data_IF_347214588367
#
_entry.id   IF_347214588367
#
_cell.length_a   1.000
_cell.length_b   1.000
_cell.length_c   1.000
_cell.angle_alpha   90.00
_cell.angle_beta   90.00
_cell.angle_gamma   90.00
#
_symmetry.space_group_name_H-M   'P 1'
#
loop_
_entity.id
_entity.type
_entity.pdbx_description
1 polymer ?
#
# COMPACT_ATOMS: atom_id res chain seq x y z
N UNK A 1 0.27 -29.42 -2.03
CA UNK A 1 1.21 -29.27 -3.33
C UNK A 1 1.00 -28.23 -4.00
N UNK A 2 2.06 -26.98 -3.82
CA UNK A 2 1.77 -25.73 -4.29
C UNK A 2 1.94 -25.44 -5.72
N UNK A 3 0.60 -25.13 -6.67
CA UNK A 3 0.27 -24.62 -8.11
C UNK A 3 0.18 -23.78 -8.22
N UNK A 4 1.03 -22.75 -8.99
CA UNK A 4 0.64 -21.31 -9.51
C UNK A 4 -0.35 -21.59 -10.72
N UNK A 5 -1.51 -20.68 -10.37
CA UNK A 5 -2.96 -20.65 -11.29
C UNK A 5 -2.91 -19.40 -11.89
N UNK A 6 -2.37 -18.76 -11.92
CA UNK A 6 -2.72 -17.16 -12.54
C UNK A 6 -0.84 -16.08 -11.88
N UNK A 7 -1.13 -15.29 -12.75
CA UNK A 7 -0.17 -14.28 -12.75
C UNK A 7 -0.05 -13.05 -13.57
N UNK A 8 -0.55 -11.97 -12.50
CA UNK A 8 -0.51 -10.50 -13.01
C UNK A 8 0.59 -10.01 -13.29
N UNK A 9 1.43 -9.16 -14.50
CA UNK A 9 2.52 -8.64 -14.70
C UNK A 9 2.43 -7.30 -14.23
N UNK A 10 1.12 -6.68 -14.40
CA UNK A 10 1.21 -5.38 -14.25
C UNK A 10 1.20 -5.11 -12.42
N UNK A 11 0.49 -5.94 -12.01
CA UNK A 11 0.79 -5.75 -10.15
C UNK A 11 1.92 -6.80 -9.67
N UNK A 12 2.43 -7.52 -10.67
CA UNK A 12 3.10 -8.81 -9.60
C UNK A 12 2.60 -9.33 -8.81
N UNK A 13 1.63 -10.00 -9.32
CA UNK A 13 0.26 -10.39 -7.93
C UNK A 13 0.67 -11.93 -8.98
N UNK A 14 1.01 -13.00 -7.68
CA UNK A 14 0.40 -14.51 -8.11
C UNK A 14 -0.42 -15.24 -7.50
N UNK A 15 -1.33 -15.78 -8.02
CA UNK A 15 -2.09 -16.98 -7.42
C UNK A 15 -2.15 -18.56 -7.32
N UNK A 16 -1.90 -18.81 -6.35
CA UNK A 16 -1.81 -20.14 -6.12
C UNK A 16 -2.38 -21.10 -5.41
N UNK A 17 -2.36 -22.13 -5.93
CA UNK A 17 -3.62 -23.62 -5.42
C UNK A 17 -2.32 -24.14 -4.36
N UNK A 18 -2.50 -24.47 -3.02
CA UNK A 18 -1.94 -25.71 -2.26
C UNK A 18 -3.42 -26.65 -1.93
N UNK A 19 -2.89 -27.93 -1.76
CA UNK A 19 -3.90 -28.62 -1.13
C UNK A 19 -2.98 -29.55 -0.28
N UNK A 20 -2.90 -29.49 1.20
CA UNK A 20 -2.85 -30.15 2.47
C UNK A 20 -3.63 -31.39 2.65
N UNK A 21 -2.69 -32.26 2.59
CA UNK A 21 -2.67 -33.57 2.31
C UNK A 21 -3.30 -34.16 4.12
N UNK A 22 -2.57 -33.55 4.75
CA UNK A 22 -2.97 -33.56 6.70
C UNK A 22 -4.31 -32.89 7.35
N UNK A 23 -4.36 -32.04 6.57
CA UNK A 23 -6.03 -31.20 7.07
C UNK A 23 -6.88 -31.21 6.32
N UNK A 24 -6.96 -32.14 5.14
CA UNK A 24 -7.24 -32.36 4.34
C UNK A 24 -8.34 -31.13 3.39
N UNK A 25 -8.08 -29.97 3.09
CA UNK A 25 -8.00 -28.95 2.92
C UNK A 25 -7.17 -28.13 1.75
N UNK A 26 -8.05 -27.51 0.63
CA UNK A 26 -7.34 -26.65 -0.40
C UNK A 26 -7.22 -25.38 0.28
N UNK A 27 -6.39 -24.48 -0.08
CA UNK A 27 -5.96 -23.46 -0.33
C UNK A 27 -5.60 -22.70 -1.17
N UNK A 28 -6.56 -21.43 -1.21
CA UNK A 28 -6.17 -20.67 -2.34
C UNK A 28 -5.95 -19.01 -1.86
N UNK A 29 -4.58 -18.59 -2.30
CA UNK A 29 -4.08 -17.87 -1.45
C UNK A 29 -3.07 -16.89 -2.68
N UNK A 30 -3.60 -15.32 -2.57
CA UNK A 30 -1.99 -14.17 -3.77
C UNK A 30 -1.35 -13.99 -2.76
N UNK A 31 -0.28 -13.62 -3.53
CA UNK A 31 1.08 -13.40 -3.26
C UNK A 31 1.61 -12.40 -4.25
N UNK A 32 2.34 -10.59 -4.08
CA UNK A 32 2.31 -9.57 -4.48
C UNK A 32 3.80 -10.09 -3.93
N UNK A 33 4.77 -9.54 -5.24
CA UNK A 33 5.56 -8.90 -5.04
C UNK A 33 5.98 -7.60 -4.87
N UNK A 34 5.72 -6.97 -3.81
CA UNK A 34 5.68 -5.47 -3.60
C UNK A 34 7.32 -4.74 -3.21
N UNK A 35 8.48 -5.19 -3.39
CA UNK A 35 9.53 -4.95 -3.40
C UNK A 35 9.87 -3.60 -4.00
N UNK A 36 9.81 -3.34 -6.01
CA UNK A 36 9.39 -2.45 -6.35
C UNK A 36 8.65 -1.31 -6.26
N UNK A 37 7.47 -1.65 -5.50
CA UNK A 37 6.43 -0.10 -4.63
C UNK A 37 7.09 0.02 -3.70
N UNK A 38 7.90 -0.63 -2.97
CA UNK A 38 8.60 -0.20 -1.61
C UNK A 38 9.60 0.66 -1.98
N UNK A 39 10.31 0.61 -2.62
CA UNK A 39 11.99 0.84 -3.18
C UNK A 39 11.45 2.30 -3.77
N UNK A 40 10.17 1.99 -4.83
CA UNK A 40 9.85 4.07 -5.22
C UNK A 40 9.24 5.02 -4.38
N UNK A 41 8.53 3.83 -2.98
CA UNK A 41 7.81 4.84 -2.05
C UNK A 41 9.67 5.39 -1.14
N UNK A 42 10.47 4.47 -0.70
CA UNK A 42 11.53 4.98 0.13
C UNK A 42 12.34 5.90 -1.27
N UNK A 43 12.38 5.88 -2.48
CA UNK A 43 13.17 6.60 -3.15
C UNK A 43 12.32 8.02 -3.05
N UNK A 44 11.24 8.25 -3.33
CA UNK A 44 9.83 9.04 -3.08
C UNK A 44 10.36 9.73 -1.10
N UNK A 45 10.20 9.44 -0.45
CA UNK A 45 10.48 9.82 1.14
C UNK A 45 11.75 10.89 0.86
N UNK A 46 12.65 10.29 0.29
CA UNK A 46 14.25 10.40 0.50
C UNK A 46 14.61 11.79 -0.11
N UNK A 47 13.68 11.65 -1.29
CA UNK A 47 13.97 12.43 -2.83
C UNK A 47 13.75 14.31 -1.72
N UNK A 48 15.73 14.93 -1.36
CA UNK A 48 15.40 15.98 -0.81
C UNK A 48 15.12 16.21 0.33
N UNK A 49 15.26 15.68 1.37
CA UNK A 49 15.14 15.09 2.76
C UNK A 49 15.12 16.47 3.60
N UNK A 50 14.06 16.93 4.24
CA UNK A 50 13.65 17.47 5.27
C UNK A 50 13.77 18.88 5.65
N UNK A 51 13.45 20.01 4.82
CA UNK A 51 12.57 20.88 5.07
C UNK A 51 11.45 21.00 6.13
N UNK A 52 10.77 22.06 6.28
CA UNK A 52 10.04 22.42 7.90
C UNK A 52 9.04 21.24 7.65
N UNK A 53 7.94 20.96 8.53
CA UNK A 53 6.99 20.10 8.70
C UNK A 53 7.34 18.44 8.24
N UNK A 54 8.69 17.85 7.67
CA UNK A 54 8.32 16.65 7.20
C UNK A 54 8.20 16.45 5.45
N UNK A 55 7.53 17.69 5.13
CA UNK A 55 7.61 17.47 3.36
C UNK A 55 8.57 17.66 2.90
N UNK A 56 9.22 16.94 1.85
CA UNK A 56 9.97 16.39 0.78
C UNK A 56 9.77 16.92 -0.57
N UNK A 57 10.44 17.64 -1.39
CA UNK A 57 10.52 18.57 -2.53
C UNK A 57 9.03 17.65 -3.28
N UNK A 58 9.46 16.64 -3.30
CA UNK A 58 8.47 15.78 -4.31
C UNK A 58 7.02 16.26 -3.63
N UNK A 59 6.66 16.01 -2.53
CA UNK A 59 5.57 16.25 -1.83
C UNK A 59 5.29 17.76 -1.88
N UNK A 60 6.09 18.58 -2.11
CA UNK A 60 5.87 20.42 -2.15
C UNK A 60 5.50 20.77 -3.41
N UNK A 61 6.05 19.69 -4.73
CA UNK A 61 5.88 20.17 -5.93
C UNK A 61 4.79 19.77 -6.29
N UNK A 62 4.14 18.36 -5.15
CA UNK A 62 2.70 18.45 -5.93
C UNK A 62 1.84 18.98 -5.37
N UNK A 63 1.83 19.97 -4.12
CA UNK A 63 1.51 20.57 -3.61
C UNK A 63 0.77 22.42 -4.20
N UNK A 64 1.71 22.13 -4.83
CA UNK A 64 2.01 23.70 -5.86
C UNK A 64 1.59 23.25 -7.05
N UNK A 65 1.52 22.18 -7.17
CA UNK A 65 0.71 21.77 -8.97
C UNK A 65 -1.10 21.34 -8.50
N UNK A 66 -1.30 21.55 -6.85
CA UNK A 66 -2.86 21.24 -6.69
C UNK A 66 -2.86 19.79 -6.66
N UNK A 67 -1.67 18.61 -6.56
CA UNK A 67 -1.53 17.76 -6.28
C UNK A 67 -0.80 16.77 -5.34
N UNK A 68 -1.04 16.70 -3.92
CA UNK A 68 -0.20 15.93 -3.34
C UNK A 68 -0.15 14.43 -3.29
N UNK A 69 0.39 14.00 -3.66
CA UNK A 69 0.74 12.50 -4.16
C UNK A 69 1.52 11.94 -2.52
N UNK A 70 -0.02 11.20 -1.61
CA UNK A 70 0.69 10.52 -0.21
C UNK A 70 0.98 9.88 -0.31
N UNK A 71 0.82 8.70 -0.64
CA UNK A 71 1.22 7.08 -0.52
C UNK A 71 1.13 6.11 -1.64
N UNK A 72 2.04 5.26 -1.97
CA UNK A 72 1.76 4.05 -2.94
C UNK A 72 1.46 3.17 -1.96
N UNK A 73 -0.02 2.70 -2.20
CA UNK A 73 0.06 1.19 -1.39
C UNK A 73 0.17 0.33 -2.68
N UNK A 74 0.50 -1.20 -1.80
CA UNK A 74 0.81 -2.43 -2.66
C UNK A 74 -0.81 -3.44 -2.43
N UNK A 75 -1.15 -3.75 -3.48
CA UNK A 75 -2.94 -3.98 -3.66
C UNK A 75 -3.01 -5.38 -2.56
N UNK A 76 -1.92 -5.87 -2.05
CA UNK A 76 -1.79 -7.45 -0.86
C UNK A 76 -2.11 -6.22 0.22
N UNK A 77 -1.67 -5.19 0.51
CA UNK A 77 -1.96 -4.29 1.80
C UNK A 77 -3.79 -3.81 1.56
N UNK A 78 -3.86 -3.34 0.36
CA UNK A 78 -5.39 -2.88 0.23
C UNK A 78 -6.34 -3.76 0.42
N UNK A 79 -6.00 -5.13 0.08
CA UNK A 79 -7.05 -6.17 0.28
C UNK A 79 -6.89 -6.54 2.02
N UNK A 80 -5.38 -6.53 2.61
CA UNK A 80 -5.31 -6.94 3.86
C UNK A 80 -6.48 -5.63 4.58
N UNK A 81 -5.90 -4.13 4.20
CA UNK A 81 -6.62 -3.16 5.07
C UNK A 81 -8.26 -3.06 4.65
N UNK A 82 -8.47 -3.88 3.47
CA UNK A 82 -9.97 -4.31 3.81
C UNK A 82 -10.82 -5.39 4.37
N UNK A 83 -9.63 -6.52 4.21
CA UNK A 83 -10.31 -7.52 4.98
C UNK A 83 -10.06 -7.24 6.76
N UNK A 84 -9.40 -6.93 6.96
CA UNK A 84 -9.00 -6.19 8.21
C UNK A 84 -10.01 -5.26 8.97
N UNK A 85 -9.83 -4.27 8.56
CA UNK A 85 -10.44 -3.05 8.88
C UNK A 85 -11.78 -2.14 8.41
N UNK A 86 -11.88 -3.07 7.35
CA UNK A 86 -13.72 -2.55 6.38
C UNK A 86 -12.78 -1.85 5.70
N UNK A 87 -11.72 -0.99 5.66
CA UNK A 87 -11.41 -0.08 4.63
C UNK A 87 -11.20 -0.01 3.32
N UNK A 88 -12.48 0.56 2.40
CA UNK A 88 -12.08 0.70 1.37
C UNK A 88 -11.74 2.02 0.35
N UNK A 89 -10.48 1.74 -0.09
CA UNK A 89 -9.89 2.97 -0.98
C UNK A 89 -10.43 3.53 -2.13
N UNK A 90 -11.27 2.61 -2.78
CA UNK A 90 -11.89 3.57 -3.69
C UNK A 90 -13.14 4.67 -3.47
N UNK A 91 -13.22 4.32 -1.71
CA UNK A 91 -14.04 5.42 -1.03
C UNK A 91 -13.24 6.72 -0.49
N UNK A 92 -11.64 6.94 -0.84
CA UNK A 92 -10.55 7.80 -0.30
C UNK A 92 -11.56 9.56 -1.06
N UNK A 93 -11.58 10.78 -0.24
CA UNK A 93 -11.72 11.57 -0.25
C UNK A 93 -13.31 12.20 -0.94
N UNK A 94 -14.73 10.75 -0.70
CA UNK A 94 -16.06 10.68 -0.87
C UNK A 94 -16.54 10.21 0.33
N UNK A 95 -15.63 9.42 1.52
CA UNK A 95 -16.14 9.35 2.62
C UNK A 95 -15.30 9.45 3.96
N UNK A 96 -16.10 10.56 4.99
CA UNK A 96 -15.39 10.82 5.22
C UNK A 96 -14.51 9.51 6.36
N UNK A 97 -15.39 8.36 7.03
CA UNK A 97 -14.56 7.49 7.69
C UNK A 97 -13.62 6.38 7.47
N UNK A 98 -13.86 6.44 6.14
CA UNK A 98 -12.57 5.92 5.51
C UNK A 98 -11.30 6.67 4.98
N UNK A 99 -11.86 7.94 5.04
CA UNK A 99 -10.48 8.92 4.40
C UNK A 99 -9.81 9.12 5.85
N UNK A 100 -10.43 9.22 7.30
CA UNK A 100 -9.92 9.24 8.24
C UNK A 100 -9.18 8.13 8.80
N UNK A 101 -9.64 6.99 8.21
CA UNK A 101 -9.41 5.90 8.70
C UNK A 101 -7.88 5.11 8.35
N UNK A 102 -7.25 5.64 6.81
CA UNK A 102 -6.52 5.38 5.93
C UNK A 102 -5.51 6.39 6.40
N UNK A 103 -5.92 7.86 6.53
CA UNK A 103 -5.15 8.41 7.35
C UNK A 103 -4.29 7.81 8.65
N UNK A 104 -5.53 7.53 9.83
CA UNK A 104 -4.50 6.76 10.73
C UNK A 104 -3.80 6.08 10.53
N UNK A 105 -3.97 4.98 9.28
CA UNK A 105 -3.00 3.65 9.48
C UNK A 105 -2.25 4.42 8.76
N UNK A 106 -1.79 5.01 7.64
CA UNK A 106 -0.55 5.40 7.17
C UNK A 106 0.25 6.55 8.25
N UNK A 107 -0.06 7.07 9.23
CA UNK A 107 0.08 7.59 10.32
C UNK A 107 1.05 6.56 11.38
N UNK A 108 0.70 5.59 11.38
CA UNK A 108 0.89 4.54 12.20
C UNK A 108 2.32 3.91 11.97
N UNK A 109 2.98 3.27 12.95
CA UNK A 109 4.67 3.19 13.04
C UNK A 109 4.64 2.04 11.62
N UNK A 110 3.87 0.81 11.81
CA UNK A 110 3.55 -0.06 10.85
C UNK A 110 3.04 0.42 9.61
N UNK A 111 2.51 1.37 9.03
CA UNK A 111 2.14 0.92 7.48
C UNK A 111 2.78 2.48 7.23
N UNK A 112 3.38 3.61 7.74
CA UNK A 112 4.22 4.90 7.69
C UNK A 112 5.63 4.65 6.72
N UNK A 113 5.76 3.49 6.40
CA UNK A 113 6.56 3.23 4.73
C UNK A 113 5.92 3.47 3.43
N UNK A 114 4.23 3.16 3.57
CA UNK A 114 4.01 3.60 2.63
C UNK A 114 4.09 4.92 2.03
N UNK A 115 4.03 5.60 2.52
CA UNK A 115 3.83 7.33 2.59
C UNK A 115 4.97 7.40 1.13
N UNK A 116 4.72 8.85 0.71
CA UNK A 116 5.66 9.26 -0.42
C UNK A 116 6.50 10.43 0.44
N UNK A 117 6.18 10.73 1.22
CA UNK A 117 6.73 11.73 2.40
C UNK A 117 6.89 11.56 3.83
N UNK A 118 7.52 11.62 4.22
CA UNK A 118 8.46 12.02 6.12
C UNK A 118 6.98 12.33 7.02
N UNK A 119 6.46 13.95 6.39
CA UNK A 119 5.29 14.22 7.18
C UNK A 119 4.23 13.79 7.24
N UNK A 120 3.03 13.72 8.11
CA UNK A 120 1.97 13.47 8.66
C UNK A 120 0.56 13.95 7.45
N UNK A 121 -0.23 12.79 7.31
CA UNK A 121 -1.10 12.67 7.11
C UNK A 121 -2.02 13.20 7.50
#
# INVERSE_FOLDING_TARGET
MKRLIDYDADTLTAVWHDYDESEDKTYIYEEQHVAPILEINNIAQNHDGGHGKGLNEYSRQGIKNSWWHVARIPNSVILHWRKQYGVNLALWGKDDWTTKKIKGLLNSPEWKYLRTGLGRV
#
